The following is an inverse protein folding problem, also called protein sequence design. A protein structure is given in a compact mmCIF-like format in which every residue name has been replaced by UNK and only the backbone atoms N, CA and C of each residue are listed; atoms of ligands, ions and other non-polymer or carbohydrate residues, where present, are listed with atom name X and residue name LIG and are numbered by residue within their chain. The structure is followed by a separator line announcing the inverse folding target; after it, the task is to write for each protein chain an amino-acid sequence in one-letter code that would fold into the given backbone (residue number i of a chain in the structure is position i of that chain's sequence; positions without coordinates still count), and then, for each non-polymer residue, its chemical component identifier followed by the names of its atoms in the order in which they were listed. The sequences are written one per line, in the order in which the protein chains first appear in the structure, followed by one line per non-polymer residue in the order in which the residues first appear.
data_IF_267208569054
#
_entry.id   IF_267208569054
#
_cell.length_a   1.000
_cell.length_b   1.000
_cell.length_c   1.000
_cell.angle_alpha   90.00
_cell.angle_beta   90.00
_cell.angle_gamma   90.00
#
_symmetry.space_group_name_H-M   'P 1'
#
loop_
_entity.id
_entity.type
_entity.pdbx_description
1 polymer ?
#
# COMPACT_ATOMS: atom_id res chain seq x y z
N UNK A 1 -14.62 -24.86 -17.92
CA UNK A 1 -14.72 -24.18 -16.56
C UNK A 1 -14.13 -23.00 -16.84
N UNK A 2 -14.50 -21.84 -16.32
CA UNK A 2 -14.15 -20.32 -16.92
C UNK A 2 -12.83 -19.94 -15.99
N UNK A 3 -12.14 -19.68 -16.74
CA UNK A 3 -10.40 -19.28 -15.70
C UNK A 3 -11.23 -18.19 -14.85
N UNK A 4 -10.30 -17.90 -13.47
CA UNK A 4 -10.35 -17.82 -12.39
C UNK A 4 -10.26 -16.10 -12.68
N UNK A 5 -10.83 -15.02 -11.94
CA UNK A 5 -10.33 -13.70 -11.89
C UNK A 5 -9.87 -13.41 -10.56
N UNK A 6 -8.42 -12.91 -10.74
CA UNK A 6 -7.91 -12.19 -9.87
C UNK A 6 -7.67 -10.67 -9.90
N UNK A 7 -8.01 -10.27 -8.43
CA UNK A 7 -9.13 -8.85 -8.43
C UNK A 7 -7.62 -8.02 -7.57
N UNK A 8 -7.31 -6.95 -8.27
CA UNK A 8 -5.97 -6.05 -7.60
C UNK A 8 -6.35 -5.20 -6.56
N UNK A 9 -7.70 -4.41 -7.52
CA UNK A 9 -8.39 -2.85 -6.92
C UNK A 9 -9.69 -2.77 -7.33
N UNK A 10 -10.35 -1.59 -6.58
CA UNK A 10 -11.85 -1.31 -7.08
C UNK A 10 -11.78 0.19 -7.10
N UNK A 11 -11.73 1.04 -8.02
CA UNK A 11 -11.45 2.18 -8.69
C UNK A 11 -13.09 2.96 -8.95
N UNK A 12 -12.85 4.30 -8.83
CA UNK A 12 -14.01 4.90 -9.63
C UNK A 12 -13.78 5.08 -11.11
N UNK A 13 -14.28 5.22 -12.35
CA UNK A 13 -14.64 5.13 -13.58
C UNK A 13 -13.68 6.07 -13.60
N UNK A 14 -12.55 6.70 -14.66
CA UNK A 14 -11.35 7.29 -15.23
C UNK A 14 -11.25 6.76 -16.63
N UNK A 15 -10.92 7.75 -17.44
CA UNK A 15 -10.40 7.79 -18.91
C UNK A 15 -9.40 7.40 -19.59
N UNK A 16 -7.82 7.46 -18.27
CA UNK A 16 -7.09 7.44 -18.65
C UNK A 16 -6.53 5.84 -18.92
N UNK A 17 -6.36 5.69 -20.32
CA UNK A 17 -5.87 3.94 -20.23
C UNK A 17 -4.06 3.38 -18.85
N UNK A 18 -4.85 2.40 -19.00
CA UNK A 18 -3.72 1.52 -18.03
C UNK A 18 -2.77 1.44 -19.47
N UNK A 19 -0.95 1.31 -18.85
CA UNK A 19 -0.07 0.64 -19.58
C UNK A 19 -0.35 0.05 -20.48
N UNK A 20 0.32 -0.07 -21.72
CA UNK A 20 -0.50 -1.06 -22.91
C UNK A 20 0.52 -2.55 -22.40
N UNK A 21 1.65 -2.62 -21.97
CA UNK A 21 2.77 -3.36 -21.63
C UNK A 21 2.31 -3.98 -20.01
N UNK A 22 1.56 -3.33 -19.32
CA UNK A 22 1.22 -3.67 -17.86
C UNK A 22 1.62 -5.30 -17.94
N UNK A 23 2.34 -5.81 -17.65
CA UNK A 23 2.36 -7.47 -16.54
C UNK A 23 1.64 -7.29 -15.66
N UNK A 24 0.34 -8.47 -15.18
CA UNK A 24 0.18 -8.55 -14.01
C UNK A 24 0.26 -9.68 -13.65
N UNK A 25 -0.42 -10.45 -12.26
CA UNK A 25 -0.13 -11.78 -12.16
C UNK A 25 0.11 -12.44 -12.95
N UNK A 26 0.66 -13.63 -13.30
CA UNK A 26 1.08 -14.78 -13.70
C UNK A 26 1.29 -14.18 -15.02
N UNK A 27 1.93 -12.85 -15.36
CA UNK A 27 2.06 -12.33 -17.12
C UNK A 27 0.75 -11.76 -17.67
N UNK A 28 -0.69 -12.17 -16.82
CA UNK A 28 -2.01 -11.69 -17.54
C UNK A 28 -2.01 -10.39 -17.98
N UNK A 29 -2.05 -9.72 -18.28
CA UNK A 29 -2.66 -8.28 -18.14
C UNK A 29 -3.93 -7.85 -17.50
N UNK A 30 -3.76 -7.16 -17.14
CA UNK A 30 -5.20 -6.03 -16.10
C UNK A 30 -5.98 -5.57 -17.46
N UNK A 31 -7.38 -6.21 -16.84
CA UNK A 31 -8.29 -5.51 -17.57
C UNK A 31 -9.26 -4.69 -16.62
N UNK A 32 -10.06 -3.80 -17.02
CA UNK A 32 -11.33 -3.11 -16.48
C UNK A 32 -12.31 -3.76 -16.61
N UNK A 33 -12.80 -3.86 -15.67
CA UNK A 33 -14.91 -4.79 -15.49
C UNK A 33 -15.36 -3.66 -14.69
N UNK A 34 -16.14 -3.17 -15.23
CA UNK A 34 -17.08 -1.97 -15.05
C UNK A 34 -18.31 -2.81 -14.36
N UNK A 35 -19.28 -1.94 -13.30
CA UNK A 35 -20.00 -2.32 -13.03
C UNK A 35 -21.06 -1.12 -12.46
N UNK A 36 -21.54 -0.44 -12.57
CA UNK A 36 -22.52 0.31 -11.91
C UNK A 36 -21.25 1.82 -11.77
N UNK A 37 -21.28 2.80 -10.33
CA UNK A 37 -20.80 3.52 -10.75
C UNK A 37 -19.10 2.96 -10.15
N UNK A 38 -18.73 1.98 -9.95
CA UNK A 38 -17.32 1.17 -9.98
C UNK A 38 -16.82 0.16 -10.97
N UNK A 39 -15.29 0.18 -11.02
CA UNK A 39 -14.49 -0.52 -11.88
C UNK A 39 -13.52 -1.53 -10.94
N UNK A 40 -13.84 -2.97 -11.16
CA UNK A 40 -12.62 -4.03 -11.15
C UNK A 40 -11.71 -4.16 -11.55
N UNK A 41 -10.53 -3.64 -10.98
CA UNK A 41 -9.00 -4.34 -12.00
C UNK A 41 -8.62 -5.60 -12.03
N UNK A 42 -8.86 -6.49 -12.82
CA UNK A 42 -8.83 -7.79 -12.49
C UNK A 42 -8.00 -8.13 -13.65
N UNK A 43 -7.10 -9.54 -13.88
CA UNK A 43 -6.42 -10.71 -14.78
C UNK A 43 -7.12 -11.82 -14.73
N UNK A 44 -7.22 -12.55 -15.97
CA UNK A 44 -7.44 -13.52 -15.86
C UNK A 44 -6.63 -14.63 -15.82
N UNK A 45 -6.63 -15.41 -14.96
CA UNK A 45 -5.63 -16.46 -14.04
C UNK A 45 -5.67 -17.72 -14.67
N UNK A 46 -4.59 -18.58 -14.89
CA UNK A 46 -4.83 -20.15 -14.74
C UNK A 46 -5.32 -21.06 -13.68
N UNK A 47 -6.34 -21.51 -14.11
CA UNK A 47 -7.29 -22.03 -13.26
C UNK A 47 -6.65 -23.05 -12.39
N UNK A 48 -5.16 -23.77 -13.09
CA UNK A 48 -4.24 -24.95 -12.01
C UNK A 48 -3.53 -24.30 -11.20
N UNK A 49 -3.52 -22.84 -11.16
CA UNK A 49 -2.69 -22.56 -10.10
C UNK A 49 -3.61 -21.30 -9.28
N UNK A 50 -4.58 -20.66 -9.50
CA UNK A 50 -5.78 -20.04 -8.62
C UNK A 50 -6.68 -20.43 -8.35
N UNK A 51 -7.32 -21.80 -9.22
CA UNK A 51 -8.56 -22.75 -8.02
C UNK A 51 -8.19 -22.43 -6.53
N UNK A 52 -9.55 -22.67 -5.71
CA UNK A 52 -9.28 -22.69 -4.48
C UNK A 52 -8.11 -23.14 -3.49
N UNK A 53 -8.06 -24.96 -4.15
CA UNK A 53 -7.69 -26.19 -3.61
C UNK A 53 -6.08 -25.51 -4.40
N UNK A 54 -5.31 -25.61 -5.46
CA UNK A 54 -3.94 -25.16 -5.90
C UNK A 54 -3.43 -23.98 -5.54
N UNK A 55 -4.29 -22.83 -5.06
CA UNK A 55 -3.89 -21.83 -4.71
C UNK A 55 -3.30 -21.34 -3.26
N UNK A 56 -3.79 -22.34 -2.03
CA UNK A 56 -3.45 -22.57 -1.13
C UNK A 56 -2.31 -23.39 -0.88
N UNK A 57 -2.17 -23.95 -1.61
CA UNK A 57 -0.87 -24.94 -1.92
C UNK A 57 0.38 -23.94 -2.69
N UNK A 58 0.23 -23.34 -3.78
CA UNK A 58 1.26 -22.49 -3.86
C UNK A 58 1.13 -21.40 -3.01
N UNK A 59 0.19 -20.78 -1.81
CA UNK A 59 0.61 -19.53 -1.12
C UNK A 59 1.26 -19.95 -0.25
N UNK A 60 1.69 -21.74 0.15
CA UNK A 60 2.66 -22.22 0.92
C UNK A 60 3.98 -21.65 0.69
N UNK A 61 4.30 -21.48 -0.52
CA UNK A 61 5.94 -21.34 -1.03
C UNK A 61 5.86 -19.99 -0.78
N UNK A 62 6.93 -19.72 -0.26
CA UNK A 62 7.51 -18.08 0.01
C UNK A 62 7.83 -17.56 -1.20
N UNK A 63 8.41 -18.09 -1.84
CA UNK A 63 8.85 -17.72 -3.06
C UNK A 63 8.11 -17.33 -4.65
N UNK A 64 6.67 -18.18 -4.07
CA UNK A 64 5.59 -18.00 -4.80
C UNK A 64 4.57 -16.79 -4.25
N UNK A 65 4.33 -16.59 -3.10
CA UNK A 65 4.06 -15.63 -2.90
C UNK A 65 4.61 -14.08 -2.55
N UNK A 66 5.76 -13.96 -2.56
CA UNK A 66 7.03 -12.68 -3.00
C UNK A 66 6.50 -12.32 -4.88
N UNK A 67 6.15 -13.39 -5.15
CA UNK A 67 6.47 -12.82 -6.83
C UNK A 67 4.66 -12.58 -7.10
N UNK A 68 4.21 -12.97 -6.45
CA UNK A 68 2.45 -12.62 -6.52
C UNK A 68 1.77 -11.44 -6.39
N UNK A 69 2.95 -11.66 -4.71
CA UNK A 69 2.60 -10.26 -3.89
C UNK A 69 3.44 -8.74 -4.99
N UNK A 70 4.46 -9.12 -5.56
CA UNK A 70 5.20 -8.00 -6.62
C UNK A 70 4.19 -7.82 -7.70
N UNK A 71 3.73 -8.48 -8.35
CA UNK A 71 2.87 -8.31 -9.72
C UNK A 71 1.95 -7.78 -9.48
N UNK A 72 1.23 -7.91 -7.84
CA UNK A 72 -0.31 -7.14 -7.48
C UNK A 72 0.25 -5.71 -7.36
N UNK A 73 1.59 -5.45 -6.15
CA UNK A 73 1.87 -4.13 -6.37
C UNK A 73 2.21 -3.39 -7.36
N UNK A 74 2.54 -4.21 -8.71
CA UNK A 74 3.09 -3.86 -9.61
C UNK A 74 1.99 -2.88 -10.28
N UNK A 75 0.93 -3.39 -10.55
CA UNK A 75 -0.34 -3.34 -11.15
C UNK A 75 -1.17 -2.16 -10.58
N UNK A 76 -1.15 -1.87 -8.86
CA UNK A 76 -1.50 -1.26 -8.04
C UNK A 76 -0.50 -0.14 -8.18
N UNK A 77 0.33 0.30 -8.41
CA UNK A 77 1.14 1.41 -8.38
C UNK A 77 1.02 1.79 -9.55
N UNK A 78 0.54 1.06 -10.81
CA UNK A 78 0.48 1.71 -11.96
C UNK A 78 -0.78 2.23 -11.92
N UNK A 79 -1.70 2.16 -11.18
CA UNK A 79 -3.09 2.41 -11.10
C UNK A 79 -2.66 3.94 -10.26
N UNK A 80 -2.20 3.98 -9.22
CA UNK A 80 -2.22 5.04 -8.83
C UNK A 80 -1.67 6.13 -9.06
N UNK A 81 -0.75 6.14 -10.39
CA UNK A 81 -0.48 6.97 -11.32
C UNK A 81 -1.51 7.36 -12.00
N UNK A 82 -2.48 7.19 -11.96
CA UNK A 82 -3.50 7.60 -13.28
C UNK A 82 -5.27 7.47 -12.32
N UNK A 83 -5.10 7.01 -11.03
CA UNK A 83 -6.30 7.33 -10.55
C UNK A 83 -6.07 6.77 -8.51
N UNK A 84 -7.28 6.64 -7.76
CA UNK A 84 -6.81 6.45 -6.45
C UNK A 84 -7.72 5.03 -6.40
N UNK A 85 -6.60 4.26 -6.33
CA UNK A 85 -7.27 2.79 -6.25
C UNK A 85 -7.82 2.49 -4.81
N UNK A 86 -8.96 1.55 -4.57
CA UNK A 86 -9.06 0.79 -3.39
C UNK A 86 -8.41 -0.30 -3.31
N UNK A 87 -7.00 -0.91 -3.14
CA UNK A 87 -6.00 -1.99 -3.32
C UNK A 87 -7.30 -2.77 -2.30
N UNK A 88 -7.31 -4.27 -2.96
CA UNK A 88 -7.53 -5.34 -2.04
C UNK A 88 -6.16 -5.88 -1.63
N UNK A 89 -6.30 -7.21 -0.84
CA UNK A 89 -5.44 -7.87 -0.50
C UNK A 89 -4.90 -8.94 -1.41
N UNK A 90 -3.21 -9.05 -1.53
CA UNK A 90 -3.27 -10.16 -2.42
C UNK A 90 -3.86 -11.21 -2.53
N UNK A 91 -3.89 -12.15 -3.58
CA UNK A 91 -4.52 -13.47 -3.29
C UNK A 91 -6.14 -13.48 -3.65
N UNK A 92 -6.37 -12.33 -3.86
CA UNK A 92 -8.71 -12.21 -3.58
C UNK A 92 -8.73 -12.31 -5.54
N UNK A 93 -9.11 -13.83 -5.22
CA UNK A 93 -9.74 -14.23 -6.40
C UNK A 93 -11.12 -14.65 -6.53
N UNK A 94 -11.85 -15.03 -7.72
CA UNK A 94 -12.96 -14.80 -7.80
C UNK A 94 -13.34 -15.76 -9.06
N UNK A 95 -14.72 -16.99 -9.15
CA UNK A 95 -14.49 -17.86 -10.16
C UNK A 95 -14.84 -17.30 -11.43
N UNK A 96 -15.14 -16.04 -11.99
CA UNK A 96 -15.83 -15.02 -12.77
C UNK A 96 -15.92 -13.98 -12.41
N UNK A 97 -16.22 -13.12 -13.74
CA UNK A 97 -16.54 -11.83 -14.07
C UNK A 97 -18.44 -11.65 -13.35
N UNK A 98 -18.78 -12.80 -13.17
CA UNK A 98 -20.32 -12.45 -12.64
C UNK A 98 -20.22 -12.27 -11.17
N UNK A 99 -18.99 -13.04 -10.52
CA UNK A 99 -18.74 -13.02 -8.89
C UNK A 99 -18.23 -11.73 -8.67
N UNK A 100 -17.42 -11.38 -9.71
CA UNK A 100 -16.92 -9.63 -9.01
C UNK A 100 -17.49 -8.91 -9.39
N UNK A 101 -18.98 -8.75 -9.93
CA UNK A 101 -20.07 -8.04 -10.06
C UNK A 101 -20.95 -8.06 -9.19
N UNK A 102 -20.99 -8.97 -8.06
CA UNK A 102 -21.65 -9.66 -7.47
C UNK A 102 -20.84 -9.12 -5.95
N UNK A 103 -19.63 -9.01 -6.00
CA UNK A 103 -19.40 -8.35 -5.13
C UNK A 103 -18.71 -6.81 -4.79
N UNK A 104 -19.02 -6.28 -6.26
CA UNK A 104 -19.23 -4.75 -6.51
C UNK A 104 -20.50 -4.52 -5.94
N UNK A 105 -21.76 -5.14 -6.64
CA UNK A 105 -23.01 -4.85 -6.10
C UNK A 105 -23.59 -4.83 -4.70
N UNK A 106 -22.73 -5.99 -3.68
CA UNK A 106 -22.94 -6.28 -2.46
C UNK A 106 -21.97 -5.09 -1.61
N UNK A 107 -20.76 -4.87 -2.03
CA UNK A 107 -20.10 -3.83 -1.64
C UNK A 107 -20.25 -2.26 -2.08
N UNK A 108 -21.69 -2.25 -3.07
CA UNK A 108 -21.32 -0.92 -3.25
C UNK A 108 -21.27 0.50 -3.07
N UNK A 109 -21.73 0.78 -1.24
CA UNK A 109 -22.19 1.88 -0.91
C UNK A 109 -20.27 1.84 -0.17
N UNK A 110 -20.67 0.87 0.66
CA UNK A 110 -18.87 0.89 1.39
C UNK A 110 -17.91 1.42 0.40
N UNK A 111 -17.85 0.52 -0.69
CA UNK A 111 -16.49 0.81 -1.45
C UNK A 111 -16.29 2.19 -1.80
N UNK A 112 -18.02 2.59 -1.91
CA UNK A 112 -17.77 4.29 -2.57
C UNK A 112 -17.62 5.30 -1.61
N UNK A 113 -18.02 4.69 -0.56
CA UNK A 113 -17.67 5.86 0.49
C UNK A 113 -16.32 6.00 0.98
N UNK A 114 -15.55 4.65 0.82
CA UNK A 114 -13.81 4.38 1.14
C UNK A 114 -13.21 4.49 -0.15
N UNK A 115 -13.75 5.16 -1.51
CA UNK A 115 -13.26 5.79 -2.71
C UNK A 115 -13.08 7.24 -1.97
N UNK A 116 -14.57 7.52 -1.84
CA UNK A 116 -14.46 8.99 -1.57
C UNK A 116 -13.60 9.63 -0.43
N UNK A 117 -13.74 8.97 0.29
CA UNK A 117 -12.59 9.09 1.94
C UNK A 117 -11.02 9.19 1.70
N UNK A 118 -10.71 8.65 0.57
CA UNK A 118 -9.22 8.27 -0.16
C UNK A 118 -8.75 9.02 -1.03
N UNK A 119 -10.09 9.91 -1.81
CA UNK A 119 -9.79 10.58 -2.95
C UNK A 119 -8.50 11.73 -2.42
N UNK A 120 -8.05 11.58 -3.40
CA UNK A 120 -6.41 12.73 -3.60
C UNK A 120 -5.70 12.44 -2.49
N UNK A 121 -5.59 11.19 -2.03
CA UNK A 121 -4.76 10.88 -0.15
C UNK A 121 -3.76 9.82 -1.01
N UNK A 122 -2.60 9.68 -0.47
CA UNK A 122 -2.08 8.58 -0.61
C UNK A 122 -1.63 8.33 0.49
N UNK A 123 -0.76 6.92 0.77
CA UNK A 123 -0.06 6.06 2.00
C UNK A 123 0.99 6.33 2.28
N UNK A 124 1.73 6.85 3.15
CA UNK A 124 3.05 6.67 3.66
C UNK A 124 3.51 5.92 4.79
N UNK A 125 4.33 4.98 4.88
CA UNK A 125 5.24 4.25 6.19
C UNK A 125 6.16 5.22 6.02
N UNK A 126 6.34 4.87 7.82
CA UNK A 126 7.29 5.75 7.98
C UNK A 126 7.51 4.56 9.32
N UNK A 127 8.80 4.09 9.54
CA UNK A 127 9.92 3.45 10.25
C UNK A 127 10.71 3.87 10.97
N UNK A 128 11.01 3.59 12.35
CA UNK A 128 11.82 4.05 13.03
C UNK A 128 12.70 3.02 13.99
N UNK A 129 13.55 2.65 14.00
CA UNK A 129 14.77 1.63 14.28
C UNK A 129 16.12 2.35 14.83
N UNK A 130 16.24 1.45 15.91
CA UNK A 130 17.48 1.73 17.15
C UNK A 130 17.50 2.15 17.99
N UNK A 131 18.67 2.80 18.54
CA UNK A 131 18.85 3.42 20.16
C UNK A 131 19.81 4.32 19.92
N UNK A 132 19.44 5.03 20.80
CA UNK A 132 20.42 6.51 20.90
C UNK A 132 22.05 5.65 20.68
N UNK A 133 22.69 6.82 20.71
CA UNK A 133 24.31 6.07 21.11
C UNK A 133 24.93 6.53 22.74
N UNK A 134 25.87 5.34 23.03
CA UNK A 134 25.83 5.10 24.44
C UNK A 134 26.46 6.11 24.82
N UNK A 135 26.03 7.04 25.63
CA UNK A 135 26.61 8.11 26.45
C UNK A 135 25.85 9.41 26.03
N UNK A 136 25.13 9.59 25.37
CA UNK A 136 24.06 11.08 25.17
C UNK A 136 23.02 11.22 26.73
N UNK A 137 23.47 12.11 27.13
CA UNK A 137 22.16 13.23 27.99
C UNK A 137 21.46 13.55 27.11
N UNK A 138 20.99 13.00 26.33
CA UNK A 138 19.90 13.40 25.06
C UNK A 138 18.48 12.34 25.51
N UNK A 139 16.85 12.60 24.72
CA UNK A 139 15.92 12.09 24.57
C UNK A 139 16.59 10.76 24.19
N UNK A 140 15.30 9.99 24.79
CA UNK A 140 15.21 8.79 24.75
C UNK A 140 14.65 7.88 23.41
N UNK A 141 15.28 7.11 22.66
CA UNK A 141 14.84 7.04 21.07
C UNK A 141 13.34 6.84 20.83
N UNK A 142 12.74 6.21 21.95
CA UNK A 142 11.15 5.64 22.28
C UNK A 142 10.85 7.37 22.28
N UNK A 143 11.04 8.46 23.13
CA UNK A 143 10.54 9.48 22.67
C UNK A 143 10.49 10.14 21.40
N UNK A 144 11.68 10.63 20.89
CA UNK A 144 11.70 10.72 19.60
C UNK A 144 10.72 10.13 19.02
N UNK A 145 10.73 8.40 18.91
CA UNK A 145 9.74 8.51 18.22
C UNK A 145 7.78 8.68 18.12
N UNK A 146 7.85 8.83 19.46
CA UNK A 146 6.27 9.40 19.85
C UNK A 146 6.32 11.10 19.09
N UNK A 147 7.08 11.32 19.03
CA UNK A 147 7.50 13.23 18.57
C UNK A 147 7.29 13.05 17.88
N UNK A 148 7.74 12.09 16.60
CA UNK A 148 7.91 12.13 15.51
C UNK A 148 6.30 11.50 14.90
N UNK A 149 6.23 10.11 15.66
CA UNK A 149 4.60 9.70 15.27
C UNK A 149 3.28 11.15 15.81
N UNK A 150 3.46 12.06 16.86
CA UNK A 150 2.73 12.96 17.20
C UNK A 150 2.37 14.47 15.92
N UNK A 151 4.10 14.64 15.51
CA UNK A 151 3.96 15.47 14.51
C UNK A 151 3.55 14.97 12.89
N UNK A 152 3.69 14.38 12.62
CA UNK A 152 3.09 13.51 11.33
C UNK A 152 1.88 12.98 11.24
N UNK A 153 1.36 12.34 12.50
CA UNK A 153 -0.41 12.72 12.83
C UNK A 153 -1.07 14.27 12.29
N UNK A 154 -0.17 15.15 13.03
CA UNK A 154 -0.80 16.35 13.14
C UNK A 154 -0.59 16.65 11.40
N UNK A 155 0.13 16.60 10.66
CA UNK A 155 0.10 16.79 9.53
C UNK A 155 -0.57 15.93 8.25
N UNK A 156 -0.80 14.52 9.12
CA UNK A 156 -2.15 13.78 8.29
C UNK A 156 -3.69 14.13 8.41
N UNK A 157 -3.72 14.79 9.95
CA UNK A 157 -4.86 15.11 10.27
C UNK A 157 -5.02 16.76 9.71
N UNK A 158 -4.23 17.38 8.92
CA UNK A 158 -4.14 18.70 8.22
C UNK A 158 -5.09 17.85 6.78
N UNK A 159 -4.53 16.94 6.71
CA UNK A 159 -5.47 16.05 5.29
C UNK A 159 -6.76 16.10 4.81
N UNK A 160 -7.02 16.33 6.20
CA UNK A 160 -8.92 15.90 6.37
C UNK A 160 -9.49 17.29 5.74
N UNK A 161 -9.19 18.49 5.91
CA UNK A 161 -9.67 19.65 5.16
C UNK A 161 -9.69 20.02 3.84
N UNK A 162 -8.80 18.66 3.26
CA UNK A 162 -8.65 18.86 1.51
C UNK A 162 -9.54 17.71 1.18
N UNK A 163 -10.12 16.80 2.13
CA UNK A 163 -10.94 15.68 1.50
C UNK A 163 -12.12 16.59 1.35
N UNK A 164 -13.37 16.03 0.18
CA UNK A 164 -14.67 16.28 0.25
C UNK A 164 -15.46 15.42 1.21
N UNK A 165 -15.72 15.85 2.52
CA UNK A 165 -16.96 15.12 2.95
C UNK A 165 -16.34 14.74 4.66
N UNK A 166 -16.99 14.11 5.74
CA UNK A 166 -16.95 13.75 7.09
C UNK A 166 -16.36 12.47 6.84
N UNK A 167 -15.58 11.82 6.26
CA UNK A 167 -15.19 10.72 6.37
C UNK A 167 -13.89 10.30 7.30
N UNK A 168 -14.61 9.16 7.86
CA UNK A 168 -14.37 8.30 9.21
C UNK A 168 -12.87 7.92 9.43
N UNK A 169 -11.81 7.54 8.15
CA UNK A 169 -11.24 6.45 7.82
C UNK A 169 -9.81 7.27 8.71
N UNK A 170 -9.13 6.68 9.54
CA UNK A 170 -8.44 6.54 10.71
C UNK A 170 -6.85 7.40 9.63
N UNK A 171 -6.49 8.62 10.05
CA UNK A 171 -5.61 8.80 9.70
C UNK A 171 -3.99 8.93 9.79
N UNK A 172 -3.88 8.10 11.10
CA UNK A 172 -2.47 6.68 10.81
C UNK A 172 -3.35 5.14 11.37
N UNK A 173 -2.26 4.24 10.76
CA UNK A 173 -2.86 3.21 10.91
C UNK A 173 -1.36 2.41 11.41
N UNK A 174 -1.33 0.99 12.32
CA UNK A 174 -0.25 0.48 12.41
C UNK A 174 0.09 -0.15 10.82
N UNK A 175 1.34 0.02 10.70
CA UNK A 175 1.73 -0.19 9.26
C UNK A 175 1.18 -2.25 9.54
N UNK A 176 0.41 -2.02 8.43
CA UNK A 176 0.40 -3.50 8.32
C UNK A 176 1.97 -4.49 7.80
N UNK A 177 1.82 -5.56 8.92
CA UNK A 177 3.28 -6.31 8.64
C UNK A 177 2.63 -6.93 7.37
N UNK A 178 2.24 -6.74 6.20
CA UNK A 178 2.24 -7.24 5.10
C UNK A 178 2.99 -6.53 3.58
N UNK A 179 3.54 -5.72 3.87
CA UNK A 179 4.65 -5.36 3.28
C UNK A 179 5.88 -5.38 4.43
N UNK A 180 6.75 -6.02 4.23
CA UNK A 180 8.20 -6.04 4.72
C UNK A 180 8.69 -4.85 3.31
N UNK A 181 9.46 -3.88 3.71
CA UNK A 181 10.18 -2.71 2.79
C UNK A 181 10.48 -3.45 1.19
N UNK A 182 9.20 -3.77 0.11
CA UNK A 182 9.45 -4.41 -1.17
C UNK A 182 9.94 -3.25 -2.09
N UNK A 183 11.26 -2.88 -1.56
CA UNK A 183 11.67 -1.65 -2.27
C UNK A 183 13.06 -0.97 -1.61
N UNK A 184 13.86 -2.11 -1.21
CA UNK A 184 15.14 -2.22 -0.68
C UNK A 184 15.96 -3.31 -1.37
N UNK A 185 15.11 -4.47 -1.85
CA UNK A 185 16.02 -5.39 -2.24
C UNK A 185 15.68 -5.41 -4.00
N UNK A 186 17.17 -5.45 -4.26
CA UNK A 186 17.79 -5.64 -5.82
C UNK A 186 16.90 -4.15 -6.65
N UNK A 187 17.76 -3.22 -6.71
CA UNK A 187 17.73 -2.69 -8.08
C UNK A 187 19.47 -2.71 -8.47
N UNK A 188 19.90 -4.12 -8.73
CA UNK A 188 20.72 -4.20 -9.59
C UNK A 188 21.04 -3.78 -10.79
N UNK A 189 21.30 -2.85 -11.47
CA UNK A 189 21.04 -2.25 -12.78
C UNK A 189 21.36 -0.73 -12.46
N UNK A 190 22.43 -0.16 -11.99
CA UNK A 190 23.24 0.78 -12.91
C UNK A 190 22.93 2.24 -12.56
N UNK A 191 22.34 2.59 -12.00
CA UNK A 191 22.24 4.06 -11.34
C UNK A 191 22.89 4.22 -10.06
N UNK A 192 23.77 5.07 -9.90
CA UNK A 192 24.36 5.72 -8.22
C UNK A 192 23.01 5.72 -6.93
N UNK A 193 23.06 5.31 -6.14
CA UNK A 193 21.86 5.84 -5.02
C UNK A 193 22.24 6.90 -4.15
N UNK A 194 21.94 8.00 -4.48
CA UNK A 194 21.84 9.31 -3.80
C UNK A 194 21.35 8.48 -2.05
N UNK A 195 22.75 8.92 -1.44
CA UNK A 195 22.50 8.41 -0.22
C UNK A 195 22.15 7.17 0.78
N UNK A 196 23.37 6.68 0.97
CA UNK A 196 22.99 5.48 1.78
C UNK A 196 22.14 5.15 2.98
N UNK A 197 21.25 4.40 2.68
CA UNK A 197 20.61 3.92 4.33
C UNK A 197 20.97 1.98 3.93
N UNK A 198 21.58 1.67 5.28
CA UNK A 198 21.41 -0.08 5.15
C UNK A 198 20.24 -0.25 5.92
N UNK A 199 19.76 -1.47 5.06
CA UNK A 199 18.37 -2.37 5.76
C UNK A 199 18.91 -2.62 7.22
N UNK A 200 18.13 -2.26 7.62
CA UNK A 200 17.95 -2.25 9.61
C UNK A 200 19.18 -3.69 9.51
N UNK A 201 19.89 -3.49 10.62
CA UNK A 201 20.70 -4.29 11.06
C UNK A 201 19.83 -5.16 11.91
N UNK A 202 19.70 -6.51 11.57
CA UNK A 202 19.13 -7.63 12.43
C UNK A 202 19.47 -7.40 14.19
N UNK A 203 18.31 -7.08 14.42
CA UNK A 203 18.23 -6.99 16.12
C UNK A 203 18.00 -5.85 16.62
N UNK A 204 18.02 -4.61 16.21
CA UNK A 204 17.45 -3.19 16.83
C UNK A 204 15.69 -3.10 16.85
N UNK A 205 15.20 -2.74 18.19
CA UNK A 205 14.20 -1.99 18.33
C UNK A 205 13.50 -1.49 17.57
N UNK A 206 11.87 -1.96 16.90
CA UNK A 206 11.49 -0.48 16.21
C UNK A 206 10.45 0.25 17.21
N UNK A 207 11.13 1.28 16.81
CA UNK A 207 10.30 2.57 17.83
C UNK A 207 9.27 3.05 17.39
N UNK A 208 9.00 2.92 16.00
CA UNK A 208 7.55 3.49 15.34
C UNK A 208 7.79 2.52 14.04
N UNK A 209 6.27 2.22 13.46
CA UNK A 209 6.47 1.58 12.66
C UNK A 209 4.47 1.73 12.19
N UNK A 210 4.06 3.11 11.59
CA UNK A 210 3.17 3.74 11.08
C UNK A 210 3.03 3.89 9.78
N UNK A 211 1.53 3.65 9.36
CA UNK A 211 1.42 4.25 8.41
C UNK A 211 0.37 5.55 8.20
N UNK A 212 0.41 6.66 7.14
CA UNK A 212 0.10 7.75 7.13
C UNK A 212 -0.52 8.06 5.82
N UNK A 213 -1.60 8.43 6.31
CA UNK A 213 -2.88 8.96 4.93
C UNK A 213 -2.51 10.88 4.74
N UNK A 214 -2.00 10.55 3.67
CA UNK A 214 -1.89 12.44 3.07
C UNK A 214 -2.11 12.56 2.33
N UNK A 215 -2.84 13.26 1.83
CA UNK A 215 -3.08 14.47 0.81
C UNK A 215 -1.78 14.60 -0.49
N UNK A 216 -2.43 13.96 -1.49
CA UNK A 216 -1.18 14.63 -2.58
C UNK A 216 -0.67 15.68 -2.25
N UNK A 217 -1.27 16.97 -2.38
CA UNK A 217 -0.94 18.23 -2.23
C UNK A 217 0.05 18.74 -1.39
N UNK A 218 0.26 17.52 -0.03
CA UNK A 218 0.75 17.50 1.49
C UNK A 218 1.95 16.76 1.25
N UNK A 219 2.16 16.17 0.00
CA UNK A 219 3.69 14.90 0.44
C UNK A 219 4.95 15.55 0.45
N UNK A 220 5.00 16.58 -0.46
CA UNK A 220 6.32 17.09 -0.46
C UNK A 220 6.81 17.66 0.87
N UNK A 221 5.30 19.03 1.39
CA UNK A 221 5.79 18.82 3.30
C UNK A 221 5.96 18.31 3.78
N UNK A 222 5.28 16.92 3.99
CA UNK A 222 5.55 15.63 4.79
C UNK A 222 7.05 14.79 4.66
N UNK A 223 7.14 14.47 3.15
CA UNK A 223 8.39 14.27 2.93
C UNK A 223 9.85 15.31 3.68
N UNK A 224 9.84 16.84 3.40
CA UNK A 224 10.62 17.08 3.32
C UNK A 224 10.91 17.24 5.74
N UNK A 225 9.84 17.03 6.50
CA UNK A 225 9.13 16.90 7.55
C UNK A 225 10.22 15.78 7.80
N UNK A 226 10.14 14.71 7.28
CA UNK A 226 10.77 13.36 7.60
C UNK A 226 12.40 13.58 7.81
N UNK A 227 12.71 14.16 6.06
CA UNK A 227 14.08 14.49 6.33
C UNK A 227 14.82 15.37 7.17
N UNK A 228 14.15 16.39 7.58
CA UNK A 228 14.62 17.46 8.55
C UNK A 228 14.73 16.72 9.93
N UNK A 229 13.96 15.96 10.41
CA UNK A 229 13.71 15.25 11.32
C UNK A 229 15.51 13.81 10.89
N UNK A 230 15.74 13.26 10.13
CA UNK A 230 16.47 12.68 10.04
C UNK A 230 17.71 12.52 10.19
N UNK A 231 17.89 14.80 9.59
CA UNK A 231 19.24 15.66 10.00
C UNK A 231 19.43 15.91 11.23
N UNK A 232 18.24 15.90 12.07
CA UNK A 232 18.24 15.83 13.58
C UNK A 232 18.80 15.15 14.46
N UNK A 233 18.46 13.99 13.58
CA UNK A 233 18.28 12.66 14.85
C UNK A 233 19.42 11.56 14.12
N UNK A 234 21.10 12.01 14.03
CA UNK A 234 21.64 10.94 12.97
C UNK A 234 22.22 9.83 13.66
N UNK A 235 21.36 9.31 14.90
CA UNK A 235 21.42 8.09 15.83
C UNK A 235 19.96 7.65 15.69
N UNK A 236 19.56 7.58 14.99
CA UNK A 236 18.11 7.00 14.51
C UNK A 236 18.23 6.27 13.20
N UNK A 237 17.59 5.08 12.90
CA UNK A 237 17.68 4.87 11.30
C UNK A 237 16.37 5.40 11.21
N UNK A 238 15.44 6.52 10.67
CA UNK A 238 14.53 6.61 9.65
C UNK A 238 14.02 6.16 8.73
N UNK A 239 13.02 5.45 8.16
CA UNK A 239 12.94 4.93 6.93
C UNK A 239 11.75 5.57 6.61
N UNK A 240 11.53 6.23 5.23
CA UNK A 240 10.08 6.70 5.12
C UNK A 240 9.74 6.10 3.66
N UNK A 241 8.82 5.46 3.26
CA UNK A 241 7.93 4.89 2.29
C UNK A 241 6.96 4.79 1.60
N UNK A 242 7.00 4.94 0.33
CA UNK A 242 5.67 5.60 -0.16
C UNK A 242 6.30 6.51 -1.30
N UNK A 243 4.77 7.20 -2.02
CA UNK A 243 3.91 6.91 -1.77
C UNK A 243 2.91 5.94 -2.77
N UNK A 244 2.32 5.12 -1.52
CA UNK A 244 1.73 3.63 -2.00
C UNK A 244 0.21 3.98 -2.24
N UNK A 245 -0.12 3.38 -2.86
CA UNK A 245 -1.78 3.21 -2.57
C UNK A 245 -2.30 2.55 -1.17
N UNK A 246 -3.42 2.91 -0.91
CA UNK A 246 -3.74 3.28 0.85
C UNK A 246 -3.93 1.68 1.71
N UNK A 247 -3.70 0.66 1.53
CA UNK A 247 -3.68 -0.91 1.60
C UNK A 247 -4.21 -0.72 3.40
N UNK A 248 -3.39 0.12 4.45
CA UNK A 248 -3.61 0.31 5.54
C UNK A 248 -4.75 0.81 6.06
N UNK A 249 -5.41 2.04 4.67
CA UNK A 249 -6.89 2.33 5.19
C UNK A 249 -8.02 1.69 4.05
N UNK A 250 -7.59 0.81 3.81
CA UNK A 250 -8.85 0.17 3.37
C UNK A 250 -10.06 -0.77 4.07
N UNK A 251 -11.17 -0.48 4.18
CA UNK A 251 -12.37 -1.76 4.90
C UNK A 251 -11.68 -2.85 4.69
N UNK A 252 -11.99 -3.60 5.95
CA UNK A 252 -11.73 -5.24 5.82
C UNK A 252 -12.47 -6.40 4.82
N UNK A 253 -11.44 -6.77 4.41
CA UNK A 253 -12.51 -8.09 3.00
C UNK A 253 -13.74 -8.54 3.43
N UNK A 254 -14.36 -8.35 2.13
CA UNK A 254 -15.08 -9.46 2.20
C UNK A 254 -15.00 -10.31 1.96
N UNK A 255 -15.22 -11.48 2.45
CA UNK A 255 -14.82 -13.30 2.36
C UNK A 255 -13.10 -13.50 3.20
N UNK A 256 -13.76 -13.31 4.98
CA UNK A 256 -13.50 -14.62 5.76
C UNK A 256 -14.76 -15.75 6.04
N UNK A 257 -15.01 -16.87 5.23
CA UNK A 257 -16.28 -17.89 5.15
C UNK A 257 -15.27 -18.94 4.45
#
# INVERSE_FOLDING_TARGET
MTDPRYVYAVCRPWDTPLQAELGGVAGAPPKRLRHGPLVAVVSVVPARDFAPGPLRDRLADPAWRDALTRAHETVVAALNTVTTPLPLRPATVFPDDSAVRVMLEDGGERLQEALTALDGHVEWGVTVTGGPPPGGAGESAEGLGRRLHTDLSAMAARSRSLAPGDSEVPRAAPATRGGEPYGTGLLSGGGEPLGGGEPSRRGEPVLLNAAYLVHRSLSEEFVEHVERFRERCPGALVSLSGPWAPYSFTPAPYGSG
#
